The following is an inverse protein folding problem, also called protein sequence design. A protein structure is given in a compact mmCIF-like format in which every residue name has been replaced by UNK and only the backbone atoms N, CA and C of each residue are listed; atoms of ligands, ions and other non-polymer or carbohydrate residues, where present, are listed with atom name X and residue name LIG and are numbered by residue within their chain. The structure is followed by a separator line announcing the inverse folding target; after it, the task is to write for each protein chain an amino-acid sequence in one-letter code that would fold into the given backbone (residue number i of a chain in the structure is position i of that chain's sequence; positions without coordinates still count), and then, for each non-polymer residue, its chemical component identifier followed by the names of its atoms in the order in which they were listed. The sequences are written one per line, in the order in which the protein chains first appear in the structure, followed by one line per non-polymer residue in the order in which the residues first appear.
data_IF_676938870275
#
_entry.id   IF_676938870275
#
_cell.length_a   1.000
_cell.length_b   1.000
_cell.length_c   1.000
_cell.angle_alpha   90.00
_cell.angle_beta   90.00
_cell.angle_gamma   90.00
#
_symmetry.space_group_name_H-M   'P 1'
#
loop_
_entity.id
_entity.type
_entity.pdbx_description
1 polymer ?
#
# COMPACT_ATOMS: atom_id res chain seq x y z
N UNK A 1 -15.36 -20.31 15.18
CA UNK A 1 -14.64 -18.94 14.64
C UNK A 1 -14.52 -18.72 13.33
N UNK A 2 -15.18 -17.32 12.80
CA UNK A 2 -15.10 -16.69 11.13
C UNK A 2 -13.59 -16.37 11.27
N UNK A 3 -13.14 -16.49 10.56
CA UNK A 3 -11.70 -16.00 10.18
C UNK A 3 -11.77 -14.44 9.59
N UNK A 4 -11.23 -13.17 10.15
CA UNK A 4 -11.59 -11.95 9.76
C UNK A 4 -10.62 -11.84 9.11
N UNK A 5 -10.83 -11.77 7.54
CA UNK A 5 -10.33 -11.32 6.60
C UNK A 5 -10.84 -10.61 5.01
N UNK A 6 -11.83 -9.49 6.09
CA UNK A 6 -12.37 -8.77 5.13
C UNK A 6 -11.24 -8.05 4.10
N UNK A 7 -10.82 -8.62 3.12
CA UNK A 7 -9.63 -7.78 2.43
C UNK A 7 -9.10 -8.54 1.20
N UNK A 8 -8.80 -7.44 0.16
CA UNK A 8 -8.52 -7.83 -1.42
C UNK A 8 -7.00 -8.12 -0.94
N UNK A 9 -6.33 -9.12 -1.32
CA UNK A 9 -4.73 -9.21 -1.59
C UNK A 9 -4.40 -8.70 -3.10
N UNK A 10 -3.77 -7.54 -3.59
CA UNK A 10 -2.78 -7.05 -5.05
C UNK A 10 -1.57 -7.87 -4.65
N UNK A 11 -0.77 -8.12 -5.75
CA UNK A 11 0.76 -7.73 -5.69
C UNK A 11 1.00 -7.84 -7.48
N UNK A 12 2.47 -6.96 -6.88
CA UNK A 12 3.42 -7.38 -8.05
C UNK A 12 4.25 -8.40 -8.29
N UNK A 13 4.30 -9.28 -7.60
CA UNK A 13 5.66 -10.36 -7.49
C UNK A 13 6.27 -10.30 -6.72
N UNK A 14 6.48 -8.91 -6.24
CA UNK A 14 7.50 -9.33 -5.27
C UNK A 14 7.12 -8.42 -3.87
N UNK A 15 6.04 -7.43 -4.23
CA UNK A 15 5.32 -6.47 -2.99
C UNK A 15 4.22 -7.15 -3.52
N UNK A 16 3.20 -7.24 -1.96
CA UNK A 16 2.28 -6.99 -1.67
C UNK A 16 1.15 -5.83 -1.63
N UNK A 17 -0.09 -5.15 -2.08
CA UNK A 17 -1.08 -4.58 -1.53
C UNK A 17 -2.11 -5.30 -0.95
N UNK A 18 -2.63 -4.82 0.44
CA UNK A 18 -4.16 -5.35 0.83
C UNK A 18 -5.00 -4.65 0.60
N UNK A 19 -6.00 -4.41 0.47
CA UNK A 19 -6.97 -3.07 -0.03
C UNK A 19 -8.33 -4.03 1.36
N UNK A 20 -8.33 -3.24 1.93
CA UNK A 20 -9.14 -3.45 3.16
C UNK A 20 -10.82 -2.87 3.11
N UNK A 21 -11.26 -3.92 3.83
CA UNK A 21 -13.13 -3.67 3.13
C UNK A 21 -13.49 -1.97 4.18
N UNK A 22 -12.74 -1.29 4.48
CA UNK A 22 -12.90 0.22 5.31
C UNK A 22 -12.23 0.78 4.98
N UNK A 23 -11.74 0.81 3.47
CA UNK A 23 -10.83 2.08 2.76
C UNK A 23 -9.76 1.88 2.47
N UNK A 24 -8.54 1.64 3.94
CA UNK A 24 -7.35 1.10 3.99
C UNK A 24 -6.35 0.37 2.49
N UNK A 25 -5.14 0.90 2.68
CA UNK A 25 -4.25 -0.05 1.89
C UNK A 25 -3.62 0.22 2.38
N UNK A 26 -2.85 -1.02 2.43
CA UNK A 26 -1.17 -1.52 3.73
C UNK A 26 -0.32 -2.10 2.11
N UNK A 27 0.47 -1.28 1.76
CA UNK A 27 1.42 -1.44 0.84
C UNK A 27 2.98 -2.32 1.83
N UNK A 28 3.34 -3.25 1.55
CA UNK A 28 4.29 -4.70 1.93
C UNK A 28 5.04 -4.82 1.33
N UNK A 29 6.57 -5.09 1.37
CA UNK A 29 7.76 -5.32 1.16
C UNK A 29 8.08 -6.48 2.02
N UNK A 30 8.69 -7.48 1.61
CA UNK A 30 9.59 -8.55 2.45
C UNK A 30 11.00 -8.21 2.27
N UNK A 31 11.53 -7.31 0.96
CA UNK A 31 12.87 -6.83 1.15
C UNK A 31 13.51 -5.62 0.63
N UNK A 32 12.32 -4.92 1.16
CA UNK A 32 12.71 -3.27 1.17
C UNK A 32 12.04 -2.16 1.72
N UNK A 33 12.61 -0.99 2.74
CA UNK A 33 11.49 -0.48 2.84
C UNK A 33 10.92 0.90 1.95
N UNK A 34 10.03 1.41 2.37
CA UNK A 34 9.22 2.17 1.34
C UNK A 34 9.65 3.51 2.01
N UNK A 35 10.05 4.52 0.86
CA UNK A 35 9.44 6.19 0.71
C UNK A 35 8.42 6.57 -0.12
N UNK A 36 8.20 7.56 0.46
CA UNK A 36 6.98 8.45 0.14
C UNK A 36 8.02 9.29 -0.86
N UNK A 37 8.06 9.22 -2.47
CA UNK A 37 8.58 9.91 -3.01
C UNK A 37 8.05 11.00 -3.62
N UNK A 38 6.38 10.63 -3.58
CA UNK A 38 5.64 11.95 -3.79
C UNK A 38 4.50 11.77 -3.61
N UNK A 39 3.68 13.10 -3.60
CA UNK A 39 1.85 13.62 -3.28
C UNK A 39 1.42 14.34 -3.91
N UNK A 40 0.26 14.17 -4.74
CA UNK A 40 -0.01 15.03 -5.18
C UNK A 40 -2.03 14.67 -5.85
N UNK A 41 -2.61 15.88 -6.33
CA UNK A 41 -3.85 15.73 -6.28
C UNK A 41 -3.89 15.70 -7.77
N UNK A 42 -5.08 14.22 -8.19
CA UNK A 42 -4.65 13.87 -9.34
C UNK A 42 -6.44 14.17 -10.20
N UNK A 43 -7.52 14.98 -9.19
CA UNK A 43 -8.42 15.34 -9.76
C UNK A 43 -9.06 16.31 -8.66
N UNK A 44 -9.73 17.30 -8.68
CA UNK A 44 -10.46 18.38 -7.66
C UNK A 44 -10.90 17.70 -6.30
N UNK A 45 -11.35 16.38 -6.14
CA UNK A 45 -11.57 16.16 -4.93
C UNK A 45 -10.36 15.04 -5.09
N UNK A 46 -9.60 14.30 -5.37
CA UNK A 46 -8.83 13.55 -4.96
C UNK A 46 -7.50 13.05 -4.75
N UNK A 47 -6.72 12.51 -4.07
CA UNK A 47 -5.19 12.35 -3.52
C UNK A 47 -4.71 11.43 -3.95
N UNK A 48 -3.41 11.66 -4.00
CA UNK A 48 -2.70 10.26 -4.43
C UNK A 48 -1.13 10.30 -3.69
N UNK A 49 -0.64 9.33 -2.83
CA UNK A 49 0.87 9.35 -3.05
C UNK A 49 1.49 7.94 -3.61
N UNK A 50 2.66 8.44 -4.13
CA UNK A 50 3.48 7.50 -4.86
C UNK A 50 4.78 6.99 -3.72
N UNK A 51 4.79 5.42 -3.81
CA UNK A 51 5.63 4.91 -3.20
C UNK A 51 6.56 4.10 -3.97
N UNK A 52 7.82 4.32 -3.52
CA UNK A 52 8.74 3.47 -4.00
C UNK A 52 9.94 2.93 -3.39
N UNK A 53 10.67 1.57 -3.55
CA UNK A 53 11.82 1.32 -2.83
C UNK A 53 12.46 2.40 -2.38
N UNK A 54 13.04 2.18 -1.39
CA UNK A 54 14.39 3.04 -0.65
C UNK A 54 15.68 2.60 -0.90
N UNK A 55 16.62 3.27 -1.93
CA UNK A 55 17.34 3.10 -2.75
C UNK A 55 18.50 2.90 -1.35
N UNK A 56 18.96 3.30 -0.69
CA UNK A 56 20.32 2.97 0.55
C UNK A 56 19.48 1.96 1.33
N UNK A 57 18.25 1.15 1.58
CA UNK A 57 17.81 0.33 2.37
C UNK A 57 16.92 -0.96 2.13
N UNK A 58 18.15 -1.36 1.28
CA UNK A 58 17.68 -2.88 0.97
C UNK A 58 17.67 -3.67 2.51
N UNK A 59 16.56 -4.24 2.52
CA UNK A 59 16.75 -5.42 4.23
C UNK A 59 18.11 -6.48 3.42
N UNK A 60 19.23 -6.83 3.89
CA UNK A 60 19.60 -7.77 3.82
C UNK A 60 18.82 -9.03 4.06
N UNK A 61 17.91 -9.26 2.65
CA UNK A 61 17.32 -10.19 2.58
C UNK A 61 18.03 -11.31 1.46
N UNK A 62 18.60 -12.18 1.71
CA UNK A 62 18.86 -13.89 0.88
C UNK A 62 17.94 -14.10 0.49
N UNK A 63 17.76 -13.82 -0.87
CA UNK A 63 16.34 -14.34 -1.66
C UNK A 63 16.15 -15.65 -1.45
N UNK A 64 16.75 -16.60 -0.88
CA UNK A 64 16.22 -17.49 -0.17
C UNK A 64 15.37 -17.71 0.90
N UNK A 65 15.31 -16.56 1.75
CA UNK A 65 14.59 -16.82 2.63
C UNK A 65 13.26 -16.05 2.75
N UNK A 66 12.82 -15.66 1.26
CA UNK A 66 11.31 -15.55 0.80
C UNK A 66 10.38 -16.19 1.49
N UNK A 67 10.08 -16.26 3.00
CA UNK A 67 8.73 -17.02 3.29
C UNK A 67 7.83 -16.29 2.36
N UNK A 68 7.10 -16.03 0.82
CA UNK A 68 5.70 -15.67 0.91
C UNK A 68 4.47 -15.73 1.85
N UNK A 69 4.64 -14.39 1.69
CA UNK A 69 3.87 -13.40 3.03
C UNK A 69 2.13 -14.41 2.79
N UNK A 70 1.33 -15.44 3.66
CA UNK A 70 0.30 -16.58 3.70
C UNK A 70 -0.63 -15.71 2.86
N UNK A 71 -1.00 -16.29 1.55
CA UNK A 71 -2.57 -16.04 0.75
C UNK A 71 -2.38 -15.70 -0.53
N UNK A 72 -2.59 -16.36 -1.06
CA UNK A 72 -2.60 -16.40 -3.08
C UNK A 72 -3.39 -14.93 -3.56
N UNK A 73 -3.02 -14.06 -4.11
CA UNK A 73 -3.26 -12.86 -4.45
C UNK A 73 -4.70 -13.06 -5.17
N UNK A 74 -5.37 -11.81 -5.09
CA UNK A 74 -6.89 -12.34 -5.83
C UNK A 74 -6.30 -11.53 -7.55
N UNK A 75 -4.93 -10.51 -7.27
CA UNK A 75 -4.68 -9.87 -8.50
C UNK A 75 -3.29 -10.00 -8.30
N UNK A 76 -2.70 -9.92 -9.77
CA UNK A 76 -1.16 -9.97 -9.93
C UNK A 76 -0.68 -9.31 -10.93
N UNK A 77 -0.28 -7.95 -11.30
CA UNK A 77 0.15 -6.99 -12.31
C UNK A 77 1.60 -7.34 -12.43
N UNK A 78 1.50 -7.91 -13.88
CA UNK A 78 3.22 -8.58 -14.57
C UNK A 78 3.80 -6.99 -14.89
N UNK A 79 4.95 -6.99 -14.13
CA UNK A 79 6.17 -5.99 -14.15
C UNK A 79 7.28 -6.10 -15.55
N UNK A 80 7.07 -5.40 -16.13
CA UNK A 80 8.27 -4.99 -17.11
C UNK A 80 9.28 -3.85 -17.01
N UNK A 81 10.65 -4.39 -16.24
CA UNK A 81 11.12 -2.63 -15.94
C UNK A 81 11.39 -2.55 -17.27
N UNK A 82 11.78 -2.65 -18.69
CA UNK A 82 12.13 -1.68 -19.79
C UNK A 82 11.18 -0.90 -19.84
N UNK A 83 9.73 -0.99 -19.47
CA UNK A 83 8.80 -0.12 -20.02
C UNK A 83 8.70 1.22 -18.50
N UNK A 84 9.98 0.96 -17.81
CA UNK A 84 10.08 2.10 -17.21
C UNK A 84 8.97 2.48 -16.23
N UNK A 85 8.34 4.01 -15.98
CA UNK A 85 7.69 4.62 -15.13
C UNK A 85 6.11 4.26 -16.02
N UNK A 86 5.61 3.46 -16.86
CA UNK A 86 4.82 3.01 -17.55
C UNK A 86 3.67 2.48 -16.67
N UNK A 87 2.39 2.50 -16.30
CA UNK A 87 1.45 1.58 -15.18
C UNK A 87 1.22 0.35 -16.52
N UNK A 88 1.46 -0.37 -15.18
CA UNK A 88 1.42 -2.06 -15.35
C UNK A 88 0.22 -2.86 -14.95
N UNK A 89 -0.90 -2.11 -14.33
CA UNK A 89 -1.62 -2.31 -13.91
C UNK A 89 -2.35 -1.58 -13.15
N UNK A 90 -3.92 -1.67 -12.90
CA UNK A 90 -4.83 -0.32 -11.98
C UNK A 90 -5.77 -1.33 -11.24
N UNK A 91 -5.38 -1.44 -9.84
CA UNK A 91 -6.67 -2.27 -9.38
C UNK A 91 -7.78 -0.75 -8.48
N UNK A 92 -8.89 -0.71 -8.95
CA UNK A 92 -10.02 0.17 -8.14
C UNK A 92 -10.71 -0.66 -7.34
N UNK A 93 -11.27 0.31 -6.74
CA UNK A 93 -12.64 0.03 -5.62
C UNK A 93 -13.81 0.86 -6.26
N UNK A 94 -14.79 0.46 -5.44
CA UNK A 94 -15.84 0.80 -5.56
C UNK A 94 -16.31 2.12 -4.60
N UNK A 95 -15.12 2.62 -3.74
CA UNK A 95 -15.48 3.50 -2.64
C UNK A 95 -14.40 4.82 -3.81
N UNK A 96 -13.95 4.55 -4.82
CA UNK A 96 -12.75 5.84 -5.30
C UNK A 96 -11.27 5.05 -4.90
N UNK A 97 -11.20 4.51 -3.90
CA UNK A 97 -9.84 3.98 -3.70
C UNK A 97 -9.27 3.46 -5.28
N UNK A 98 -8.02 3.59 -5.28
CA UNK A 98 -7.01 2.81 -6.45
C UNK A 98 -5.87 2.48 -6.36
N UNK A 99 -5.12 1.69 -6.77
CA UNK A 99 -3.90 1.29 -6.78
C UNK A 99 -2.90 1.11 -8.20
N UNK A 100 -2.52 1.63 -8.14
CA UNK A 100 -1.56 1.44 -9.67
C UNK A 100 -0.42 1.15 -9.37
N UNK A 101 0.31 -0.24 -10.35
CA UNK A 101 1.18 -0.53 -10.25
C UNK A 101 1.88 -0.56 -11.44
N UNK A 102 3.07 0.45 -11.14
CA UNK A 102 4.34 0.65 -12.20
C UNK A 102 4.90 0.04 -12.43
N UNK A 103 5.90 -0.02 -13.70
CA UNK A 103 6.79 -1.33 -13.81
C UNK A 103 8.20 -0.82 -13.47
N UNK A 104 8.17 -0.41 -12.97
CA UNK A 104 10.07 0.32 -12.48
C UNK A 104 9.72 0.07 -11.26
N UNK A 105 8.49 -1.14 -10.39
CA UNK A 105 8.52 -1.61 -9.01
C UNK A 105 7.91 -0.40 -8.11
N UNK A 106 7.47 0.97 -8.05
CA UNK A 106 6.56 2.04 -7.91
C UNK A 106 5.12 1.25 -7.53
N UNK A 107 4.33 2.03 -6.50
CA UNK A 107 2.78 1.49 -6.00
C UNK A 107 2.63 3.17 -5.53
N UNK A 108 1.42 3.40 -6.66
CA UNK A 108 0.94 4.66 -6.25
C UNK A 108 -0.32 4.47 -5.89
N UNK A 109 -0.69 4.94 -5.11
CA UNK A 109 -1.95 4.76 -3.87
C UNK A 109 -2.91 6.23 -3.66
N UNK A 110 -4.18 6.06 -4.02
CA UNK A 110 -4.92 6.65 -4.09
C UNK A 110 -6.61 7.08 -4.14
N UNK A 111 -7.10 7.92 -3.74
CA UNK A 111 -8.52 8.14 -4.10
C UNK A 111 -9.07 9.21 -5.09
N UNK A 112 -10.20 8.78 -5.65
CA UNK A 112 -10.52 9.60 -6.85
C UNK A 112 -11.30 10.96 -6.59
N UNK A 113 -12.08 10.60 -5.13
CA UNK A 113 -12.91 11.52 -4.64
C UNK A 113 -12.74 11.91 -3.07
N UNK A 114 -11.68 11.74 -2.51
CA UNK A 114 -11.21 11.87 -0.77
C UNK A 114 -9.62 12.18 -1.25
N UNK A 115 -9.84 13.38 -0.61
CA UNK A 115 -7.77 13.63 0.45
C UNK A 115 -7.47 12.55 1.35
N UNK A 116 -6.33 12.62 1.27
CA UNK A 116 -5.26 11.84 2.19
C UNK A 116 -5.36 11.98 3.93
N UNK A 117 -5.43 11.03 4.33
CA UNK A 117 -5.85 11.70 5.94
C UNK A 117 -4.59 11.19 6.78
N UNK A 118 -4.24 9.91 6.34
CA UNK A 118 -2.56 9.46 6.76
C UNK A 118 -1.93 8.66 6.37
N UNK A 119 -0.31 8.55 6.04
CA UNK A 119 0.13 7.62 5.88
C UNK A 119 1.00 7.61 6.76
N UNK A 120 1.20 5.99 6.85
CA UNK A 120 1.94 5.59 8.29
C UNK A 120 2.86 4.25 7.68
N UNK A 121 3.84 5.17 7.39
CA UNK A 121 5.19 3.94 6.69
C UNK A 121 6.26 3.70 8.69
N UNK A 122 6.15 2.59 8.50
CA UNK A 122 6.73 1.58 9.39
C UNK A 122 7.85 0.61 8.31
N UNK A 123 8.86 0.58 9.29
CA UNK A 123 9.90 -0.38 9.25
C UNK A 123 10.07 -1.10 10.25
N UNK A 124 10.93 -2.32 10.19
CA UNK A 124 11.01 -2.87 11.78
C UNK A 124 12.98 -2.99 11.52
N UNK A 125 12.96 -2.79 13.08
CA UNK A 125 14.73 -3.06 13.39
C UNK A 125 15.16 -4.12 13.10
N UNK A 126 16.14 -3.99 12.78
CA UNK A 126 16.91 -5.46 13.02
C UNK A 126 17.60 -5.67 13.67
N UNK A 127 16.71 -6.85 14.48
CA UNK A 127 17.19 -7.24 16.10
C UNK A 127 17.80 -8.90 15.22
N UNK A 128 19.04 -9.13 16.06
CA UNK A 128 19.42 -10.86 15.69
C UNK A 128 18.25 -11.99 15.61
N UNK A 129 17.23 -12.12 16.06
CA UNK A 129 16.11 -12.67 16.30
C UNK A 129 14.90 -12.08 15.46
N UNK A 130 15.08 -11.21 14.60
CA UNK A 130 13.78 -10.95 13.52
C UNK A 130 14.01 -10.86 12.11
N UNK A 131 15.40 -11.78 11.85
CA UNK A 131 15.64 -12.08 10.00
C UNK A 131 14.91 -12.02 9.62
N UNK A 132 13.52 -12.86 9.88
CA UNK A 132 12.14 -12.73 9.21
C UNK A 132 11.39 -11.99 7.96
N UNK A 133 11.31 -10.97 8.97
CA UNK A 133 10.65 -9.66 8.96
C UNK A 133 10.90 -8.41 8.56
N UNK A 134 11.88 -8.26 7.20
CA UNK A 134 12.86 -7.06 7.30
C UNK A 134 12.30 -6.18 6.65
N UNK A 135 11.48 -6.41 5.90
CA UNK A 135 10.21 -5.55 4.87
C UNK A 135 9.45 -4.31 5.48
N UNK A 136 9.20 -3.48 4.85
CA UNK A 136 8.48 -1.85 5.23
C UNK A 136 7.18 -2.16 4.81
N UNK A 137 6.45 -1.68 5.48
CA UNK A 137 5.17 -1.00 5.07
C UNK A 137 4.72 0.07 4.88
N UNK A 138 3.67 0.49 4.29
CA UNK A 138 2.84 1.97 4.46
C UNK A 138 1.42 1.67 4.29
N UNK A 139 1.23 2.06 5.44
CA UNK A 139 -0.56 2.22 5.63
C UNK A 139 -1.19 3.42 5.19
N UNK A 140 -2.45 3.46 4.03
CA UNK A 140 -3.15 4.84 3.19
C UNK A 140 -3.99 4.83 3.69
N UNK A 141 -4.81 5.68 4.28
CA UNK A 141 -6.21 6.06 4.70
C UNK A 141 -6.28 7.44 3.87
N UNK A 142 -8.08 7.40 4.13
CA UNK A 142 -8.31 8.47 3.29
C UNK A 142 -9.79 9.34 4.06
N UNK A 143 -9.57 10.34 3.98
CA UNK A 143 -10.87 11.41 4.86
C UNK A 143 -12.28 11.14 3.90
N UNK A 144 -13.28 11.46 4.89
CA UNK A 144 -14.36 11.38 4.61
C UNK A 144 -15.19 10.00 3.67
N UNK A 145 -16.33 9.92 3.67
CA UNK A 145 -16.65 9.28 2.90
C UNK A 145 -18.15 9.07 1.57
N UNK A 146 -16.95 10.06 0.58
CA UNK A 146 -17.67 10.46 -0.85
C UNK A 146 -17.07 9.33 -1.58
N UNK A 147 -17.96 8.97 -2.49
CA UNK A 147 -17.68 7.89 -3.15
C UNK A 147 -17.99 8.44 -4.78
N UNK A 148 -17.04 8.68 -5.55
CA UNK A 148 -17.36 8.81 -7.16
C UNK A 148 -18.11 8.39 -7.70
N UNK A 149 -18.82 8.55 -8.30
CA UNK A 149 -20.01 8.44 -9.26
C UNK A 149 -19.32 7.25 -10.34
N UNK A 150 -18.70 7.62 -11.12
CA UNK A 150 -17.96 6.48 -11.44
C UNK A 150 -16.88 6.49 -11.40
N UNK A 151 -16.33 5.05 -11.97
CA UNK A 151 -15.28 4.45 -11.07
C UNK A 151 -13.93 4.33 -12.33
N UNK A 152 -12.81 4.61 -12.12
CA UNK A 152 -11.73 4.59 -12.58
C UNK A 152 -11.31 3.59 -13.27
N UNK A 153 -10.91 3.35 -14.42
CA UNK A 153 -10.19 2.19 -15.50
C UNK A 153 -9.83 1.78 -14.98
N UNK A 154 -10.22 0.28 -15.03
CA UNK A 154 -8.97 -1.16 -13.67
C UNK A 154 -8.86 -2.34 -14.62
N UNK A 155 -8.08 -3.06 -14.46
CA UNK A 155 -8.15 -4.62 -14.43
C UNK A 155 -8.61 -5.04 -13.83
N UNK A 156 -8.44 -4.41 -12.37
CA UNK A 156 -9.47 -5.34 -11.04
C UNK A 156 -10.50 -4.57 -10.22
N UNK A 157 -11.60 -4.80 -10.17
CA UNK A 157 -12.48 -4.10 -9.24
C UNK A 157 -12.50 -4.64 -7.77
N UNK A 158 -12.32 -3.42 -6.71
CA UNK A 158 -12.79 -4.25 -5.70
C UNK A 158 -13.91 -3.69 -5.02
N UNK A 159 -15.12 -4.44 -4.02
CA UNK A 159 -16.30 -4.05 -3.74
C UNK A 159 -15.57 -3.65 -2.28
N UNK A 160 -16.20 -2.36 -1.74
CA UNK A 160 -15.90 -1.73 -0.36
C UNK A 160 -16.97 -1.30 0.39
N UNK A 161 -17.43 -2.07 1.32
CA UNK A 161 -18.93 -1.89 1.78
C UNK A 161 -19.12 -0.28 2.62
N UNK A 162 -20.43 0.18 2.52
CA UNK A 162 -20.67 2.23 2.79
C UNK A 162 -20.19 2.32 4.28
N UNK A 163 -20.12 1.37 5.29
CA UNK A 163 -20.70 1.80 6.58
C UNK A 163 -19.61 1.30 7.78
N UNK A 164 -18.09 1.15 6.91
CA UNK A 164 -17.02 0.86 8.04
C UNK A 164 -15.91 1.77 7.88
N UNK A 165 -15.95 1.95 9.13
CA UNK A 165 -15.06 3.23 9.74
C UNK A 165 -13.61 2.13 9.84
N UNK A 166 -12.53 3.64 8.77
CA UNK A 166 -11.53 2.56 9.19
C UNK A 166 -10.48 2.64 10.72
N UNK A 167 -10.21 1.45 10.61
CA UNK A 167 -9.39 1.20 11.78
C UNK A 167 -7.84 2.29 12.22
N UNK A 168 -7.73 2.40 13.55
CA UNK A 168 -6.85 3.53 13.48
C UNK A 168 -5.54 2.16 13.88
N UNK A 169 -4.21 3.21 12.56
CA UNK A 169 -3.33 2.65 12.56
C UNK A 169 -2.23 2.48 14.44
N UNK A 170 -1.32 1.52 14.30
CA UNK A 170 -0.90 1.10 15.47
C UNK A 170 0.53 0.52 15.13
N UNK A 171 1.65 1.14 15.92
CA UNK A 171 3.05 0.01 15.93
C UNK A 171 2.43 -0.68 16.65
N UNK A 172 3.40 -2.00 16.04
CA UNK A 172 3.66 -3.04 16.72
C UNK A 172 5.25 -2.82 17.71
N UNK A 173 5.35 -4.03 18.71
CA UNK A 173 6.66 -3.98 19.24
C UNK A 173 7.80 -4.26 18.38
N UNK A 174 8.81 -3.17 18.22
CA UNK A 174 9.79 -3.55 17.61
C UNK A 174 9.83 -2.50 16.45
N UNK A 175 8.76 -2.28 15.85
CA UNK A 175 8.36 -0.97 14.94
C UNK A 175 8.76 0.25 14.97
N UNK A 176 9.17 0.56 14.30
CA UNK A 176 9.67 1.95 14.00
C UNK A 176 8.79 2.64 13.28
N UNK A 177 8.32 4.53 13.51
CA UNK A 177 7.72 4.81 11.93
C UNK A 177 8.42 5.59 11.36
N UNK A 178 8.42 5.78 10.07
CA UNK A 178 9.18 6.78 9.68
C UNK A 178 8.45 7.65 8.99
N UNK A 179 9.09 9.18 9.63
CA UNK A 179 7.99 10.15 9.49
C UNK A 179 8.89 11.04 8.32
N UNK A 180 9.12 10.53 7.29
CA UNK A 180 9.65 11.46 5.88
C UNK A 180 8.44 11.74 5.45
N UNK A 181 8.23 12.62 4.83
CA UNK A 181 7.33 12.94 3.54
C UNK A 181 5.81 12.54 4.15
N UNK A 182 5.54 12.03 5.60
CA UNK A 182 3.90 11.89 5.95
C UNK A 182 3.03 12.13 5.53
N UNK A 183 2.31 11.95 5.67
CA UNK A 183 0.51 12.72 5.65
C UNK A 183 0.22 12.54 7.15
N UNK A 184 -0.59 13.65 7.69
CA UNK A 184 -1.74 13.35 8.73
C UNK A 184 -0.46 13.66 9.99
N UNK A 185 -1.31 13.22 11.22
CA UNK A 185 -0.68 13.59 12.46
C UNK A 185 1.10 13.40 12.56
N UNK A 186 1.54 13.68 13.20
CA UNK A 186 3.20 12.77 14.02
C UNK A 186 2.60 12.20 15.23
N UNK A 187 2.98 11.28 15.06
CA UNK A 187 2.50 10.36 16.98
C UNK A 187 3.99 10.94 17.72
N UNK A 188 3.67 11.18 19.08
CA UNK A 188 4.42 11.39 19.59
C UNK A 188 4.84 10.13 20.90
#
# INVERSE_FOLDING_TARGET
MPPNAKRTILSNGADRVTVFHDGRVKVTSSSHVWDIVDRGRHSALGQYVTLAPAPARHADVRADDREAAPGTPDFVAELNPELGSAVAGTAAATNGTFVQFVHDGTIIVGNDGRDLAETFNTGREATEEAAAERGGAVTVTFKGSYRPRDIREHDWLIEIPVNEKPFSNRLYRGDYENSENKVGPHRR
#
